data_IF_554195061202
#
_entry.id   IF_554195061202
#
_cell.length_a   1.000
_cell.length_b   1.000
_cell.length_c   1.000
_cell.angle_alpha   90.00
_cell.angle_beta   90.00
_cell.angle_gamma   90.00
#
_symmetry.space_group_name_H-M   'P 1'
#
loop_
_entity.id
_entity.type
_entity.pdbx_description
1 polymer ?
#
# COMPACT_ATOMS: atom_id res chain seq x y z
N UNK A 1 15.06 -10.18 -15.71
CA UNK A 1 13.50 -10.36 -15.56
C UNK A 1 13.27 -11.64 -15.68
N UNK A 2 13.33 -12.97 -14.64
CA UNK A 2 13.35 -14.38 -14.53
C UNK A 2 12.07 -14.72 -14.80
N UNK A 3 10.74 -14.27 -14.29
CA UNK A 3 9.56 -14.86 -13.99
C UNK A 3 8.37 -14.24 -14.88
N UNK A 4 8.84 -13.59 -16.25
CA UNK A 4 7.85 -13.42 -17.32
C UNK A 4 6.47 -12.03 -16.81
N UNK A 5 6.77 -11.67 -15.40
CA UNK A 5 5.51 -10.53 -14.90
C UNK A 5 5.56 -9.45 -15.92
N UNK A 6 4.95 -9.05 -16.30
CA UNK A 6 4.46 -7.59 -17.47
C UNK A 6 3.45 -6.59 -16.58
N UNK A 7 2.67 -7.00 -15.64
CA UNK A 7 1.34 -6.49 -15.40
C UNK A 7 1.18 -7.02 -13.90
N UNK A 8 0.73 -5.78 -12.80
CA UNK A 8 0.32 -6.18 -11.70
C UNK A 8 -0.26 -4.76 -11.29
N UNK A 9 -1.07 -5.78 -10.07
CA UNK A 9 -2.33 -4.94 -9.29
C UNK A 9 -1.87 -4.74 -8.09
N UNK A 10 -1.97 -3.49 -7.49
CA UNK A 10 -0.97 -3.32 -6.34
C UNK A 10 -2.24 -2.91 -5.28
N UNK A 11 -2.07 -4.06 -4.40
CA UNK A 11 -3.13 -3.40 -3.05
C UNK A 11 -2.14 -2.78 -2.01
N UNK A 12 -2.80 -1.70 -1.61
CA UNK A 12 -1.39 -0.71 -0.52
C UNK A 12 -2.58 -0.93 0.91
N UNK A 13 -2.15 -0.96 2.27
CA UNK A 13 -2.49 -1.12 3.64
C UNK A 13 -1.70 -0.11 4.22
N UNK A 14 -2.63 0.69 4.83
CA UNK A 14 -1.85 1.62 5.80
C UNK A 14 -1.59 3.32 4.99
N UNK A 15 -1.90 4.21 5.79
CA UNK A 15 -1.07 5.37 5.84
C UNK A 15 0.67 5.86 5.66
N UNK A 16 1.23 4.79 5.49
CA UNK A 16 2.77 4.83 5.64
C UNK A 16 3.23 5.50 4.74
N UNK A 17 4.15 6.83 5.01
CA UNK A 17 5.15 7.62 3.59
C UNK A 17 5.48 6.93 2.94
N UNK A 18 5.79 5.55 3.05
CA UNK A 18 6.54 4.45 1.93
C UNK A 18 5.48 4.49 0.80
N UNK A 19 3.93 4.70 0.97
CA UNK A 19 3.33 4.32 0.39
C UNK A 19 3.51 4.64 -1.46
N UNK A 20 3.83 6.17 -1.89
CA UNK A 20 4.12 6.34 -3.32
C UNK A 20 5.53 5.97 -3.54
N UNK A 21 6.36 6.27 -2.83
CA UNK A 21 7.85 5.54 -2.99
C UNK A 21 7.88 4.05 -3.70
N UNK A 22 6.95 3.13 -2.64
CA UNK A 22 6.68 1.77 -3.65
C UNK A 22 6.43 1.53 -4.64
N UNK A 23 4.87 2.25 -5.07
CA UNK A 23 4.29 1.83 -6.25
C UNK A 23 5.10 2.49 -7.09
N UNK A 24 6.49 3.44 -7.14
CA UNK A 24 7.20 4.21 -8.12
C UNK A 24 8.24 3.37 -8.30
N UNK A 25 8.73 2.47 -7.11
CA UNK A 25 9.97 1.80 -7.63
C UNK A 25 9.65 0.48 -8.31
N UNK A 26 8.11 -0.31 -8.03
CA UNK A 26 7.62 -1.02 -8.81
C UNK A 26 7.47 -0.81 -10.27
N UNK A 27 7.20 0.39 -10.62
CA UNK A 27 7.27 1.17 -11.66
C UNK A 27 8.18 1.25 -12.63
N UNK A 28 9.37 1.69 -11.66
CA UNK A 28 10.60 1.81 -12.06
C UNK A 28 11.27 0.46 -12.46
N UNK A 29 10.94 -0.85 -11.79
CA UNK A 29 11.28 -2.44 -11.74
C UNK A 29 11.34 -2.60 -13.41
N UNK A 30 10.21 -2.34 -14.09
CA UNK A 30 9.70 -2.30 -15.66
C UNK A 30 8.42 -2.87 -15.60
N UNK A 31 7.53 -2.91 -14.38
CA UNK A 31 6.06 -3.36 -14.44
C UNK A 31 5.33 -2.50 -14.50
N UNK A 32 4.59 -3.56 -14.98
CA UNK A 32 3.22 -2.28 -15.66
C UNK A 32 2.23 -2.26 -14.71
N UNK A 33 1.45 -0.77 -13.99
CA UNK A 33 0.58 -1.08 -12.43
C UNK A 33 -0.20 -1.15 -13.59
N UNK A 34 -1.33 -2.09 -13.46
CA UNK A 34 -2.88 -1.58 -14.03
C UNK A 34 -3.71 -1.39 -12.69
N UNK A 35 -3.49 -1.32 -11.57
CA UNK A 35 -4.72 -0.57 -11.21
C UNK A 35 -4.01 -0.64 -8.86
N UNK A 36 -4.37 0.16 -8.42
CA UNK A 36 -4.11 0.79 -7.11
C UNK A 36 -4.79 0.46 -6.29
N UNK A 37 -5.52 0.13 -5.41
CA UNK A 37 -6.70 -0.44 -4.20
C UNK A 37 -6.27 -0.20 -3.30
N UNK A 38 -6.70 0.66 -2.43
CA UNK A 38 -6.65 1.24 -0.60
C UNK A 38 -7.45 -0.23 0.01
N UNK A 39 -6.34 -0.76 0.47
CA UNK A 39 -7.19 -1.92 1.82
C UNK A 39 -6.89 -1.51 3.04
N UNK A 40 -6.45 -0.15 3.42
CA UNK A 40 -6.58 0.54 4.91
C UNK A 40 -8.23 0.11 5.34
N UNK A 41 -7.74 -0.61 6.76
CA UNK A 41 -9.10 -1.37 7.28
C UNK A 41 -9.67 -0.01 7.75
N UNK A 42 -10.84 0.68 7.86
CA UNK A 42 -11.63 1.46 8.26
C UNK A 42 -12.16 0.58 9.41
N UNK A 43 -12.51 1.30 10.83
CA UNK A 43 -13.31 0.01 11.65
C UNK A 43 -14.90 0.92 11.72
N UNK A 44 -15.46 0.46 11.54
CA UNK A 44 -16.80 0.84 12.36
C UNK A 44 -17.14 1.13 13.35
N UNK A 45 -16.31 2.09 14.28
CA UNK A 45 -17.11 1.99 15.76
C UNK A 45 -16.25 0.81 16.68
N UNK A 46 -15.24 -0.08 15.88
CA UNK A 46 -14.72 -0.97 16.44
C UNK A 46 -14.06 -1.28 18.03
N UNK A 47 -12.72 -1.51 18.27
CA UNK A 47 -12.14 -1.51 18.93
C UNK A 47 -11.36 -0.15 20.01
N UNK A 48 -11.82 0.49 21.34
CA UNK A 48 -11.01 1.54 21.25
C UNK A 48 -9.95 2.04 20.87
N UNK A 49 -9.14 3.29 20.55
CA UNK A 49 -7.85 2.76 20.69
C UNK A 49 -6.99 3.66 21.68
N UNK A 50 -5.86 3.36 21.93
CA UNK A 50 -4.88 3.54 22.82
C UNK A 50 -5.01 5.32 23.41
N UNK A 51 -4.87 5.32 24.59
CA UNK A 51 -4.64 6.66 24.98
C UNK A 51 -3.61 7.81 24.33
N UNK A 52 -3.93 8.56 23.55
CA UNK A 52 -2.97 9.38 23.28
C UNK A 52 -1.99 9.62 24.28
N UNK A 53 -0.37 9.57 23.85
CA UNK A 53 0.56 9.45 24.26
C UNK A 53 0.86 10.93 25.10
N UNK A 54 1.20 11.33 26.24
CA UNK A 54 2.10 12.49 26.42
C UNK A 54 3.51 12.21 26.06
N UNK A 55 3.79 12.59 25.29
CA UNK A 55 5.34 12.98 24.78
C UNK A 55 5.41 14.27 24.20
#
# INVERSE_FOLDING_TARGET
>A
MEHGLRQVEVFVKGPGSGREAAIRALQAAGLEVNSIKDVTPIPHNGCRPPKRRRV
#
